data_IF_295182793387
#
_entry.id   IF_295182793387
#
_cell.length_a   1.000
_cell.length_b   1.000
_cell.length_c   1.000
_cell.angle_alpha   90.00
_cell.angle_beta   90.00
_cell.angle_gamma   90.00
#
_symmetry.space_group_name_H-M   'P 1'
#
loop_
_entity.id
_entity.type
_entity.pdbx_description
1 polymer ?
#
# COMPACT_ATOMS: atom_id res chain seq x y z
N UNK A 1 -9.96 -5.81 -6.01
CA UNK A 1 -9.79 -6.40 -4.27
C UNK A 1 -11.56 -7.20 -4.06
N UNK A 2 -11.40 -8.57 -4.75
CA UNK A 2 -12.57 -9.18 -3.94
C UNK A 2 -13.28 -8.86 -2.65
N UNK A 3 -14.75 -8.93 -2.50
CA UNK A 3 -15.60 -8.76 -1.13
C UNK A 3 -14.71 -9.35 -0.12
N UNK A 4 -14.93 -8.81 0.99
CA UNK A 4 -14.29 -9.73 2.16
C UNK A 4 -12.82 -9.67 2.24
N UNK A 5 -11.86 -9.25 0.91
CA UNK A 5 -10.39 -9.51 0.65
C UNK A 5 -10.34 -8.20 1.64
N UNK A 6 -8.74 -9.26 1.99
CA UNK A 6 -7.45 -8.18 3.10
C UNK A 6 -6.21 -7.67 1.51
N UNK A 7 -6.00 -6.47 2.14
CA UNK A 7 -4.87 -6.26 1.61
C UNK A 7 -3.45 -5.37 2.62
N UNK A 8 -2.19 -5.76 2.68
CA UNK A 8 -1.49 -5.27 3.61
C UNK A 8 -0.33 -4.80 2.40
N UNK A 9 -0.37 -3.07 3.17
CA UNK A 9 0.48 -1.96 1.70
C UNK A 9 1.40 -1.40 2.09
N UNK A 10 2.75 -1.10 2.54
CA UNK A 10 3.12 0.15 3.00
C UNK A 10 3.03 1.13 2.25
N UNK A 11 2.50 1.98 2.59
CA UNK A 11 2.66 3.28 2.01
C UNK A 11 3.54 4.60 2.07
N UNK A 12 4.38 5.10 1.26
CA UNK A 12 5.76 6.21 1.25
C UNK A 12 6.48 5.76 0.51
N UNK A 13 7.75 6.73 1.16
CA UNK A 13 9.03 6.20 0.61
C UNK A 13 9.84 6.04 1.20
N UNK A 14 11.06 6.86 1.70
CA UNK A 14 12.19 6.26 2.58
C UNK A 14 11.57 5.63 3.61
N UNK A 15 10.47 6.11 4.55
CA UNK A 15 9.89 5.74 5.39
C UNK A 15 8.31 5.42 5.09
N UNK A 16 7.89 4.04 5.42
CA UNK A 16 6.44 3.83 5.05
C UNK A 16 5.36 3.44 6.36
N UNK A 17 4.34 3.71 6.38
CA UNK A 17 3.24 3.28 6.89
C UNK A 17 2.51 2.05 6.36
N UNK A 18 2.75 0.96 7.41
CA UNK A 18 1.85 -0.42 7.09
C UNK A 18 0.29 -0.01 6.85
N UNK A 19 0.01 -0.07 5.64
CA UNK A 19 -1.76 -0.59 6.20
C UNK A 19 -2.47 -1.62 5.83
N UNK A 20 -3.54 -1.79 6.85
CA UNK A 20 -4.43 -3.24 6.47
C UNK A 20 -5.70 -2.34 5.58
N UNK A 21 -5.82 -3.10 4.66
CA UNK A 21 -7.27 -2.40 3.82
C UNK A 21 -8.18 -3.51 3.51
N UNK A 22 -9.18 -2.88 4.20
CA UNK A 22 -10.46 -4.71 3.96
C UNK A 22 -11.25 -4.04 2.86
N UNK A 23 -11.79 -4.57 2.24
CA UNK A 23 -13.18 -4.55 1.40
C UNK A 23 -14.52 -5.20 2.02
N UNK A 24 -15.19 -4.51 2.50
CA UNK A 24 -16.32 -5.24 3.08
C UNK A 24 -17.54 -6.06 1.79
N UNK A 25 -18.26 -6.78 2.78
CA UNK A 25 -19.30 -7.23 1.13
C UNK A 25 -19.74 -6.21 0.91
N UNK A 26 -20.15 -5.28 1.16
CA UNK A 26 -21.25 -4.15 0.50
C UNK A 26 -20.04 -3.53 -0.45
N UNK A 27 -19.06 -3.34 -0.68
CA UNK A 27 -17.79 -2.93 -1.33
C UNK A 27 -17.45 -1.91 -0.77
N UNK A 28 -17.39 -1.80 0.59
CA UNK A 28 -16.53 0.05 1.28
C UNK A 28 -15.48 -0.52 1.52
N UNK A 29 -14.11 0.45 1.68
CA UNK A 29 -12.90 0.47 1.38
C UNK A 29 -12.97 0.89 3.01
N UNK A 30 -11.98 -0.35 3.99
CA UNK A 30 -11.79 0.34 5.39
C UNK A 30 -10.51 0.01 5.24
N UNK A 31 -10.00 1.28 6.08
CA UNK A 31 -8.23 1.39 6.42
C UNK A 31 -7.71 1.56 7.29
N UNK A 32 -6.55 0.41 8.06
CA UNK A 32 -6.01 1.11 9.62
C UNK A 32 -4.13 0.99 9.16
N UNK A 33 -3.85 1.85 9.98
CA UNK A 33 -2.86 2.28 9.90
C UNK A 33 -2.20 0.82 10.91
N UNK A 34 -1.21 0.11 10.53
CA UNK A 34 -0.79 -0.50 11.74
C UNK A 34 1.11 -0.63 12.44
N UNK A 35 1.61 -0.27 11.56
CA UNK A 35 2.36 0.44 12.30
C UNK A 35 3.86 1.11 11.20
N UNK A 36 4.82 1.59 11.59
CA UNK A 36 5.86 2.36 10.78
C UNK A 36 7.07 0.80 10.32
N UNK A 37 7.14 0.89 9.01
CA UNK A 37 8.10 -0.16 8.55
C UNK A 37 9.10 0.89 7.61
N UNK A 38 10.06 0.10 6.75
CA UNK A 38 10.94 0.52 5.82
C UNK A 38 10.90 -1.04 4.80
N UNK A 39 10.52 -0.58 3.46
CA UNK A 39 10.46 -1.20 2.57
C UNK A 39 11.28 -0.59 1.10
N UNK A 40 11.69 -1.81 0.47
CA UNK A 40 12.12 -0.83 -1.12
C UNK A 40 10.58 -0.45 -1.48
N UNK A 41 10.93 0.82 -2.55
CA UNK A 41 9.93 1.29 -3.31
C UNK A 41 9.45 0.18 -4.45
N UNK A 42 8.31 0.05 -4.15
CA UNK A 42 7.40 -0.28 -5.50
C UNK A 42 7.19 0.94 -6.84
N UNK A 43 8.17 0.13 -7.48
CA UNK A 43 8.37 0.38 -9.03
C UNK A 43 7.87 -0.09 -10.14
N UNK A 44 6.74 1.13 -10.79
CA UNK A 44 5.88 0.50 -11.90
C UNK A 44 4.76 1.55 -12.22
N UNK A 45 4.27 1.37 -13.12
CA UNK A 45 3.14 2.63 -13.73
C UNK A 45 2.00 2.72 -12.67
N UNK A 46 1.83 2.29 -11.24
CA UNK A 46 1.32 2.75 -10.04
C UNK A 46 2.29 3.16 -9.40
N UNK A 47 3.15 3.18 -9.44
CA UNK A 47 4.50 3.30 -8.16
C UNK A 47 5.45 4.39 -8.21
N UNK A 48 6.26 4.21 -7.95
CA UNK A 48 7.08 5.03 -7.82
C UNK A 48 7.91 5.07 -9.35
N UNK A 49 8.03 6.41 -10.07
CA UNK A 49 8.71 6.11 -11.13
C UNK A 49 10.57 5.45 -11.01
N UNK A 50 10.73 4.95 -11.44
CA UNK A 50 12.69 4.71 -11.40
C UNK A 50 13.02 6.03 -12.02
N UNK A 51 13.79 6.76 -11.55
CA UNK A 51 14.51 7.75 -11.58
C UNK A 51 15.56 7.20 -12.31
N UNK A 52 15.70 7.44 -13.60
CA UNK A 52 16.70 7.51 -14.57
C UNK A 52 17.52 8.56 -13.88
N UNK A 53 18.76 7.53 -13.26
CA UNK A 53 20.07 8.24 -13.04
C UNK A 53 20.90 9.00 -14.22
N UNK A 54 21.08 10.11 -13.91
CA UNK A 54 21.90 11.18 -14.72
C UNK A 54 23.40 10.55 -14.93
#
# INVERSE_FOLDING_TARGET
>A
MKPGGIMLIPVGDYFQELYKIKKDGKGHIHKKKTGDVVFVPLIGKHGFRKRLEC
#
